data_IF_822923929880
#
_entry.id   IF_822923929880
#
_cell.length_a   1.000
_cell.length_b   1.000
_cell.length_c   1.000
_cell.angle_alpha   90.00
_cell.angle_beta   90.00
_cell.angle_gamma   90.00
#
_symmetry.space_group_name_H-M   'P 1'
#
loop_
_entity.id
_entity.type
_entity.pdbx_description
1 polymer ?
#
# COMPACT_ATOMS: atom_id res chain seq x y z
N UNK A 1 -9.43 29.39 4.00
CA UNK A 1 -7.79 27.98 3.88
C UNK A 1 -8.23 27.28 2.92
N UNK A 2 -7.53 27.43 1.70
CA UNK A 2 -7.38 26.86 0.15
C UNK A 2 -6.77 25.08 0.82
N UNK A 3 -7.53 24.49 1.05
CA UNK A 3 -6.71 22.95 0.83
C UNK A 3 -6.51 22.20 -0.51
N UNK A 4 -5.65 22.67 -1.33
CA UNK A 4 -5.69 22.18 -2.03
C UNK A 4 -5.21 20.97 -1.88
N UNK A 5 -6.23 20.00 -2.41
CA UNK A 5 -6.29 18.28 -1.71
C UNK A 5 -5.35 17.84 -2.54
N UNK A 6 -3.93 17.06 -2.53
CA UNK A 6 -2.93 16.61 -3.40
C UNK A 6 -3.83 15.25 -4.07
N UNK A 7 -3.45 15.32 -5.07
CA UNK A 7 -4.13 14.26 -6.09
C UNK A 7 -3.76 12.62 -5.59
N UNK A 8 -4.88 11.90 -5.36
CA UNK A 8 -5.20 10.63 -4.90
C UNK A 8 -4.48 9.75 -5.87
N UNK A 9 -3.28 9.36 -5.10
CA UNK A 9 -2.58 8.61 -6.20
C UNK A 9 -2.53 7.23 -5.33
N UNK A 10 -3.39 6.41 -6.68
CA UNK A 10 -3.30 5.06 -6.12
C UNK A 10 -2.29 4.11 -7.01
N UNK A 11 -1.68 3.42 -6.08
CA UNK A 11 -0.47 2.42 -6.15
C UNK A 11 -0.34 0.76 -6.44
N UNK A 12 0.11 0.40 -7.34
CA UNK A 12 -0.02 -1.40 -6.90
C UNK A 12 1.25 -1.24 -7.22
N UNK A 13 1.65 -2.68 -6.19
CA UNK A 13 2.46 -3.61 -6.23
C UNK A 13 1.94 -4.99 -6.81
N UNK A 14 3.08 -5.52 -7.96
CA UNK A 14 2.62 -6.80 -8.39
C UNK A 14 3.90 -7.67 -7.71
N UNK A 15 3.77 -8.43 -7.08
CA UNK A 15 4.88 -9.56 -6.67
C UNK A 15 4.84 -9.15 -5.06
N UNK A 16 3.90 -8.79 -4.45
CA UNK A 16 3.53 -8.24 -3.28
C UNK A 16 3.72 -8.69 -2.12
N UNK A 17 4.01 -10.33 -2.08
CA UNK A 17 4.04 -11.81 -1.22
C UNK A 17 5.81 -12.30 -0.98
N UNK A 18 6.27 -11.48 -2.47
CA UNK A 18 7.93 -11.89 -2.86
C UNK A 18 8.54 -11.53 -1.17
N UNK A 19 9.78 -11.96 -1.20
CA UNK A 19 10.57 -10.92 0.33
C UNK A 19 11.16 -9.75 -0.08
N UNK A 20 11.55 -9.34 -1.48
CA UNK A 20 11.12 -7.91 -2.07
C UNK A 20 9.98 -6.90 -1.44
N UNK A 21 9.11 -7.63 -2.26
CA UNK A 21 7.34 -6.98 -2.13
C UNK A 21 7.07 -6.66 -1.01
N UNK A 22 6.95 -7.84 0.21
CA UNK A 22 6.88 -7.53 1.38
C UNK A 22 7.09 -5.77 2.36
N UNK A 23 8.31 -5.90 2.36
CA UNK A 23 8.76 -4.64 2.74
C UNK A 23 8.46 -3.49 2.04
N UNK A 24 8.37 -3.55 0.55
CA UNK A 24 8.10 -2.71 -0.19
C UNK A 24 6.63 -1.84 -0.20
N UNK A 25 5.42 -3.46 0.23
CA UNK A 25 4.27 -2.69 0.43
C UNK A 25 4.02 -2.25 1.74
N UNK A 26 4.90 -2.52 3.18
CA UNK A 26 4.95 -1.76 4.06
C UNK A 26 5.18 -0.39 4.36
N UNK A 27 6.51 -0.27 3.11
CA UNK A 27 6.95 1.60 2.86
C UNK A 27 5.78 1.69 2.15
N UNK A 28 4.97 1.93 0.80
CA UNK A 28 3.69 2.56 0.24
C UNK A 28 2.78 2.71 1.31
N UNK A 29 2.16 1.72 2.12
CA UNK A 29 1.47 2.05 3.29
C UNK A 29 1.34 3.17 4.14
N UNK A 30 3.17 3.11 4.49
CA UNK A 30 3.34 4.29 4.95
C UNK A 30 3.51 5.59 4.42
N UNK A 31 3.43 5.62 3.16
CA UNK A 31 4.05 7.05 2.56
C UNK A 31 2.54 7.95 2.25
N UNK A 32 2.48 8.90 3.06
CA UNK A 32 1.86 9.86 2.23
C UNK A 32 1.46 10.62 1.47
N UNK A 33 2.02 10.49 0.48
CA UNK A 33 1.51 10.76 -0.86
C UNK A 33 0.86 9.68 -1.43
N UNK A 34 0.70 8.27 -1.18
CA UNK A 34 -0.12 6.86 -1.27
C UNK A 34 -1.80 7.19 -0.87
N UNK A 35 -2.68 7.11 -1.45
CA UNK A 35 -4.12 7.04 -1.09
C UNK A 35 -4.80 6.24 -0.74
N UNK A 36 -4.51 4.87 -2.08
CA UNK A 36 -4.86 3.81 -1.41
C UNK A 36 -3.57 2.72 -2.95
N UNK A 37 -3.40 1.63 -1.58
CA UNK A 37 -2.59 0.62 -1.80
C UNK A 37 -2.97 -0.85 -2.37
N UNK A 38 -2.97 -1.09 -3.70
CA UNK A 38 -3.46 -2.50 -4.13
C UNK A 38 -2.41 -3.60 -4.22
N UNK A 39 -2.34 -4.53 -3.41
CA UNK A 39 -0.89 -5.82 -3.57
C UNK A 39 -1.64 -6.93 -4.56
N UNK A 40 -0.72 -7.28 -5.03
CA UNK A 40 -0.80 -8.31 -5.46
C UNK A 40 0.01 -9.54 -6.54
N UNK A 41 0.08 -10.81 -6.13
CA UNK A 41 0.94 -11.95 -6.88
C UNK A 41 -0.06 -12.83 -7.21
N UNK A 42 1.09 -13.77 -7.39
CA UNK A 42 0.24 -15.31 -7.56
C UNK A 42 0.01 -16.01 -6.72
N UNK A 43 0.64 -15.69 -5.62
CA UNK A 43 0.25 -16.37 -3.92
C UNK A 43 0.32 -15.51 -2.76
N UNK A 44 -0.14 -16.01 -2.11
CA UNK A 44 -0.64 -15.63 -0.11
C UNK A 44 -0.04 -13.86 -0.19
N UNK A 45 -0.77 -13.66 -1.07
CA UNK A 45 -1.05 -12.10 -1.40
C UNK A 45 -2.23 -11.46 0.05
N UNK A 46 -3.21 -12.43 0.44
CA UNK A 46 -4.21 -12.28 1.32
C UNK A 46 -3.52 -11.91 2.66
N UNK A 47 -2.66 -12.66 2.65
CA UNK A 47 -2.09 -12.66 4.46
C UNK A 47 -1.04 -11.28 4.42
N UNK A 48 -0.51 -10.87 2.96
CA UNK A 48 0.49 -9.65 3.44
C UNK A 48 -0.59 -8.55 2.95
N UNK A 49 -1.85 -8.39 2.71
CA UNK A 49 -2.62 -7.25 2.13
C UNK A 49 -3.60 -7.48 4.00
N UNK A 50 -3.66 -8.40 4.80
CA UNK A 50 -3.80 -8.22 5.90
C UNK A 50 -3.57 -7.70 6.83
N UNK A 51 -1.82 -7.84 7.06
CA UNK A 51 -1.02 -7.49 7.86
C UNK A 51 0.07 -6.13 7.54
N UNK A 52 -0.61 -5.60 6.51
CA UNK A 52 -0.73 -4.36 5.99
C UNK A 52 -1.66 -2.94 6.46
N UNK A 53 -2.53 -4.17 6.06
CA UNK A 53 -4.27 -3.35 6.34
C UNK A 53 -4.54 -2.78 7.87
N UNK A 54 -3.60 -3.28 8.55
CA UNK A 54 -3.87 -2.62 10.57
C UNK A 54 -3.35 -1.37 10.57
N UNK A 55 -1.96 -1.52 9.29
CA UNK A 55 -0.79 -0.24 9.71
C UNK A 55 -2.51 1.15 9.96
N UNK A 56 -2.54 2.03 10.83
CA UNK A 56 -2.85 3.00 11.18
C UNK A 56 -2.11 4.47 9.82
N UNK A 57 -2.68 4.32 8.88
CA UNK A 57 -1.88 5.17 7.85
C UNK A 57 -3.02 5.64 6.74
N UNK A 58 -2.81 6.66 5.73
CA UNK A 58 -3.53 7.46 5.11
C UNK A 58 -4.20 6.46 4.14
N UNK A 59 -2.86 5.90 3.64
CA UNK A 59 -3.63 4.62 2.51
C UNK A 59 -4.73 3.69 2.74
N UNK A 60 -5.65 3.42 1.83
CA UNK A 60 -6.72 2.54 2.21
C UNK A 60 -5.82 1.34 0.97
#
# INVERSE_FOLDING_TARGET
>A
FSSTSGPDRKVAVLGAAGGIGQPLALLMKLNPLVSSLALYDIAETPSVAADVSHINSMAQ
#
